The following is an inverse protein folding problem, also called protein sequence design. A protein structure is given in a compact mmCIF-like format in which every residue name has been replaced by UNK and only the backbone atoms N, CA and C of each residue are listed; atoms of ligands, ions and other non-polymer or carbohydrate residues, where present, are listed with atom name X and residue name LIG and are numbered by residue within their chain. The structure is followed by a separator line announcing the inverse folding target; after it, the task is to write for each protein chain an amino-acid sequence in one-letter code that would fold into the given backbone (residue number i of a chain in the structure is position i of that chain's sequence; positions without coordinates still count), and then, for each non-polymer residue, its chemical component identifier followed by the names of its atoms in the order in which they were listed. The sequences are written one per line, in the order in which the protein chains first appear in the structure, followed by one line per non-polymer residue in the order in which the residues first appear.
data_IF_189776816137
#
_entry.id   IF_189776816137
#
_cell.length_a   1.000
_cell.length_b   1.000
_cell.length_c   1.000
_cell.angle_alpha   90.00
_cell.angle_beta   90.00
_cell.angle_gamma   90.00
#
_symmetry.space_group_name_H-M   'P 1'
#
loop_
_entity.id
_entity.type
_entity.pdbx_description
1 polymer ?
#
# COMPACT_ATOMS: atom_id res chain seq x y z
N UNK A 1 4.68 -3.67 13.99
CA UNK A 1 5.86 -3.79 12.50
C UNK A 1 4.88 -3.90 10.83
N UNK A 2 5.56 -2.95 10.11
CA UNK A 2 4.83 -3.36 8.75
C UNK A 2 6.15 -3.85 8.05
N UNK A 3 6.13 -3.98 6.93
CA UNK A 3 6.63 -3.63 5.73
C UNK A 3 6.37 -4.50 4.40
N UNK A 4 7.24 -4.55 3.57
CA UNK A 4 6.91 -4.75 2.20
C UNK A 4 8.17 -4.92 1.44
N UNK A 5 7.88 -5.32 -0.34
CA UNK A 5 8.61 -5.18 -0.76
C UNK A 5 8.74 -4.93 -2.52
N UNK A 6 8.97 -4.17 -3.13
CA UNK A 6 8.91 -3.22 -4.37
C UNK A 6 9.89 -4.31 -5.60
N UNK A 7 9.07 -4.88 -6.79
CA UNK A 7 9.97 -5.20 -7.50
C UNK A 7 9.14 -4.91 -8.93
N UNK A 8 10.32 -5.37 -10.01
CA UNK A 8 10.47 -4.60 -11.62
C UNK A 8 8.76 -5.30 -12.00
N UNK A 9 8.58 -4.90 -13.25
CA UNK A 9 7.54 -5.69 -14.08
C UNK A 9 7.71 -6.78 -14.33
N UNK A 10 9.37 -7.51 -14.26
CA UNK A 10 9.60 -8.92 -14.54
C UNK A 10 9.71 -9.33 -13.43
N UNK A 11 9.38 -8.90 -11.89
CA UNK A 11 9.25 -9.81 -10.83
C UNK A 11 10.60 -9.41 -9.76
N UNK A 12 11.95 -8.85 -10.60
CA UNK A 12 13.21 -8.46 -10.11
C UNK A 12 12.95 -7.59 -8.94
N UNK A 13 13.57 -8.06 -8.05
CA UNK A 13 13.30 -7.69 -6.56
C UNK A 13 14.30 -6.41 -6.53
N UNK A 14 13.69 -4.92 -6.11
CA UNK A 14 14.23 -3.73 -6.45
C UNK A 14 14.31 -3.39 -4.91
N UNK A 15 13.79 -3.30 -4.17
CA UNK A 15 14.08 -3.27 -2.41
C UNK A 15 13.02 -3.84 -1.29
N UNK A 16 13.42 -3.73 -0.21
CA UNK A 16 12.02 -4.26 0.86
C UNK A 16 12.58 -3.11 1.49
N UNK A 17 11.27 -3.01 2.43
CA UNK A 17 11.21 -2.31 3.45
C UNK A 17 10.86 -2.82 4.92
N UNK A 18 10.71 -2.45 6.11
CA UNK A 18 10.29 -2.65 7.34
C UNK A 18 10.19 -1.24 8.13
N UNK A 19 9.19 -1.10 9.24
CA UNK A 19 9.18 0.03 10.01
C UNK A 19 8.43 -0.22 11.46
N UNK A 20 8.73 0.51 12.08
CA UNK A 20 8.08 0.33 13.46
C UNK A 20 7.24 1.13 13.74
N UNK A 21 5.67 1.13 13.81
CA UNK A 21 4.67 2.16 13.71
C UNK A 21 3.86 2.30 15.09
N UNK A 22 4.71 1.50 15.97
CA UNK A 22 3.67 1.64 17.43
C UNK A 22 2.51 0.28 17.71
N UNK A 23 1.82 0.77 18.47
CA UNK A 23 0.82 -0.45 18.55
C UNK A 23 -0.13 0.08 17.61
N UNK A 24 -1.17 -0.75 17.33
CA UNK A 24 -2.17 -0.64 16.45
C UNK A 24 -2.45 -2.09 16.12
N UNK A 25 -4.01 -1.48 14.91
CA UNK A 25 -4.56 -2.95 14.55
C UNK A 25 -4.20 -3.34 13.28
N UNK A 26 -4.29 -4.85 13.20
CA UNK A 26 -4.14 -5.21 11.61
C UNK A 26 -4.39 -4.44 10.45
N UNK A 27 -5.94 -4.11 10.41
CA UNK A 27 -5.79 -3.91 9.74
C UNK A 27 -4.87 -2.16 9.35
N UNK A 28 -4.96 -1.15 10.59
CA UNK A 28 -3.86 -0.30 10.25
C UNK A 28 -2.45 -0.66 9.91
N UNK A 29 -2.04 -1.87 10.51
CA UNK A 29 -0.65 -2.18 9.96
C UNK A 29 -0.28 -2.20 9.07
N UNK A 30 -1.40 -2.96 7.97
CA UNK A 30 -1.65 -3.52 6.41
C UNK A 30 -1.96 -2.14 5.72
N UNK A 31 -2.64 -1.05 5.90
CA UNK A 31 -2.91 -0.03 4.94
C UNK A 31 -1.56 1.03 5.48
N UNK A 32 -0.88 1.12 6.86
CA UNK A 32 0.49 1.46 6.89
C UNK A 32 1.80 0.99 6.03
N UNK A 33 1.36 -0.32 5.54
CA UNK A 33 2.40 -1.41 5.21
C UNK A 33 2.30 -0.54 3.64
N UNK A 34 1.25 -0.73 2.53
CA UNK A 34 0.55 0.04 1.54
C UNK A 34 1.02 1.62 1.43
N UNK A 35 0.77 2.43 2.38
CA UNK A 35 1.00 3.88 2.65
C UNK A 35 2.42 4.21 2.46
N UNK A 36 3.45 3.47 3.39
CA UNK A 36 4.84 3.41 3.41
C UNK A 36 5.44 2.97 2.37
N UNK A 37 4.74 1.79 1.37
CA UNK A 37 5.32 1.66 0.10
C UNK A 37 5.29 2.65 -1.21
N UNK A 38 4.02 3.58 -1.08
CA UNK A 38 3.49 3.67 -2.19
C UNK A 38 4.30 5.18 -2.33
N UNK A 39 4.50 5.89 -0.53
CA UNK A 39 5.88 7.14 -0.54
C UNK A 39 7.14 6.28 -0.85
N UNK A 40 7.86 5.01 -0.76
CA UNK A 40 8.96 5.01 -1.23
C UNK A 40 8.52 4.95 -2.92
N UNK A 41 7.87 4.37 -3.24
CA UNK A 41 7.65 4.05 -5.13
C UNK A 41 7.73 5.62 -5.44
N UNK A 42 6.71 6.61 -5.21
CA UNK A 42 6.47 7.98 -5.62
C UNK A 42 7.67 8.91 -5.62
N UNK A 43 8.67 8.60 -4.20
CA UNK A 43 9.97 8.85 -4.22
C UNK A 43 10.89 8.95 -5.07
N UNK A 44 10.63 7.77 -5.81
CA UNK A 44 11.44 6.88 -6.72
C UNK A 44 10.77 7.62 -8.08
N UNK A 45 9.87 8.41 -8.65
CA UNK A 45 9.74 9.29 -9.28
C UNK A 45 8.74 6.95 -10.27
N UNK A 46 8.10 6.68 -9.68
CA UNK A 46 7.69 5.72 -9.87
C UNK A 46 6.10 5.76 -10.38
N UNK A 47 5.40 6.35 -10.89
CA UNK A 47 4.36 6.70 -11.54
C UNK A 47 3.17 5.91 -11.48
N UNK A 48 3.37 4.57 -12.42
CA UNK A 48 2.30 3.29 -12.56
C UNK A 48 2.68 2.11 -11.74
N UNK A 49 2.13 1.51 -10.44
CA UNK A 49 2.65 0.34 -9.93
C UNK A 49 1.36 -0.18 -9.52
N UNK A 50 1.50 -1.32 -9.14
CA UNK A 50 0.47 -2.63 -8.85
C UNK A 50 1.18 -3.11 -7.56
N UNK A 51 -0.17 -2.56 -6.74
CA UNK A 51 -0.23 -3.01 -5.25
C UNK A 51 -0.76 -4.54 -4.69
N UNK A 52 0.57 -5.62 -4.26
CA UNK A 52 -0.51 -6.75 -3.67
C UNK A 52 -0.48 -6.64 -2.66
N UNK A 53 -1.88 -7.12 -2.22
CA UNK A 53 -1.66 -7.24 -0.19
C UNK A 53 -2.90 -8.21 -0.15
N UNK A 54 -2.18 -9.07 0.82
CA UNK A 54 -3.04 -10.92 1.39
C UNK A 54 -4.04 -10.20 2.18
N UNK A 55 -4.16 -8.66 2.57
CA UNK A 55 -5.63 -8.54 3.53
C UNK A 55 -6.49 -8.30 2.36
N UNK A 56 -7.55 -9.08 2.63
CA UNK A 56 -8.50 -8.79 1.73
C UNK A 56 -8.97 -7.70 2.78
N UNK A 57 -9.58 -6.98 3.38
CA UNK A 57 -9.89 -6.34 4.28
C UNK A 57 -9.27 -4.84 3.86
N UNK A 58 -7.97 -5.08 4.02
CA UNK A 58 -7.19 -3.72 3.45
C UNK A 58 -7.46 -3.41 1.72
N UNK A 59 -7.21 -3.91 1.42
CA UNK A 59 -8.31 -3.64 -0.49
C UNK A 59 -9.65 -3.56 -0.72
N UNK A 60 -10.44 -3.96 0.38
CA UNK A 60 -12.08 -3.67 0.23
C UNK A 60 -12.03 -2.37 0.51
N UNK A 61 -10.91 -1.60 1.99
CA UNK A 61 -11.36 -0.67 2.52
C UNK A 61 -10.90 0.57 2.04
N UNK A 62 -9.57 0.48 0.64
CA UNK A 62 -9.32 1.42 -0.12
C UNK A 62 -10.11 1.21 -1.57
N UNK A 63 -10.74 0.28 -1.98
CA UNK A 63 -11.61 0.47 -3.13
C UNK A 63 -12.95 0.99 -3.03
N UNK A 64 -13.33 0.22 -1.64
CA UNK A 64 -14.43 0.94 -1.18
C UNK A 64 -14.39 2.50 -0.84
N UNK A 65 -13.38 3.48 -0.51
CA UNK A 65 -13.03 4.70 -0.15
C UNK A 65 -13.01 5.13 -1.60
N UNK A 66 -12.37 4.68 -2.71
CA UNK A 66 -12.86 5.14 -4.12
C UNK A 66 -14.06 5.47 -4.74
N UNK A 67 -14.87 4.04 -4.27
CA UNK A 67 -16.61 4.25 -4.61
C UNK A 67 -17.29 4.97 -3.97
N UNK A 68 -16.66 5.69 -2.96
CA UNK A 68 -17.80 6.57 -1.99
C UNK A 68 -17.07 7.90 -2.66
N UNK A 69 -15.49 8.35 -2.80
CA UNK A 69 -14.86 9.44 -3.40
C UNK A 69 -16.00 9.94 -4.40
N UNK A 70 -15.83 8.84 -5.19
CA UNK A 70 -16.94 9.40 -6.93
C UNK A 70 -18.15 9.57 -6.42
N UNK A 71 -19.02 9.12 -5.30
CA UNK A 71 -20.49 9.60 -4.74
C UNK A 71 -20.37 10.76 -4.15
N UNK A 72 -19.49 11.65 -3.58
CA UNK A 72 -19.06 13.13 -3.24
C UNK A 72 -18.90 13.99 -4.18
N UNK A 73 -18.42 13.25 -5.51
CA UNK A 73 -18.09 14.09 -6.64
C UNK A 73 -19.26 14.32 -7.55
N UNK A 74 -19.98 14.04 -7.90
CA UNK A 74 -21.76 13.74 -8.32
C UNK A 74 -22.90 14.65 -7.07
#
# INVERSE_FOLDING_TARGET
MIGGGIRDKDGSWILGYNQFVGPCSILDAELWGILKGLVITLDRGFDSMIILSDSLEAVQAIQGSFAKFLNFTL
#
